data_IF_076741303507
#
_entry.id   IF_076741303507
#
_cell.length_a   1.000
_cell.length_b   1.000
_cell.length_c   1.000
_cell.angle_alpha   90.00
_cell.angle_beta   90.00
_cell.angle_gamma   90.00
#
_symmetry.space_group_name_H-M   'P 1'
#
loop_
_entity.id
_entity.type
_entity.pdbx_description
1 polymer ?
#
# COMPACT_ATOMS: atom_id res chain seq x y z
N UNK A 1 -6.80 38.82 -92.17
CA UNK A 1 -7.33 37.26 -92.01
C UNK A 1 -7.14 37.12 -90.36
N UNK A 2 -8.23 37.25 -89.10
CA UNK A 2 -7.58 37.59 -87.91
C UNK A 2 -7.89 35.64 -87.60
N UNK A 3 -6.88 35.05 -87.57
CA UNK A 3 -7.42 33.61 -86.61
C UNK A 3 -7.85 33.78 -85.36
N UNK A 4 -8.89 32.93 -85.19
CA UNK A 4 -9.54 32.83 -83.93
C UNK A 4 -8.59 32.33 -83.25
N UNK A 5 -8.31 32.39 -81.42
CA UNK A 5 -7.80 31.50 -80.89
C UNK A 5 -8.57 30.44 -80.46
N UNK A 6 -8.23 29.25 -80.31
CA UNK A 6 -8.62 27.79 -80.13
C UNK A 6 -9.42 28.32 -78.78
N UNK A 7 -10.56 27.24 -78.51
CA UNK A 7 -11.46 27.22 -77.73
C UNK A 7 -10.58 25.90 -76.86
N UNK A 8 -9.55 25.91 -75.84
CA UNK A 8 -9.41 24.51 -75.30
C UNK A 8 -10.00 24.90 -74.20
N UNK A 9 -11.38 24.27 -74.65
CA UNK A 9 -12.30 23.51 -73.45
C UNK A 9 -11.67 22.49 -72.37
N UNK A 10 -10.74 22.85 -71.81
CA UNK A 10 -10.34 21.64 -70.08
C UNK A 10 -10.98 21.90 -69.59
N UNK A 11 -11.97 20.58 -68.93
CA UNK A 11 -12.69 20.58 -67.94
C UNK A 11 -12.40 21.75 -66.57
N UNK A 12 -13.10 22.08 -66.25
CA UNK A 12 -13.07 23.35 -65.31
C UNK A 12 -12.53 22.41 -63.88
N UNK A 13 -11.27 22.70 -62.93
CA UNK A 13 -10.80 21.85 -62.05
C UNK A 13 -11.65 21.90 -60.91
N UNK A 14 -12.51 20.69 -60.75
CA UNK A 14 -12.98 20.40 -60.24
C UNK A 14 -12.86 20.90 -58.31
N UNK A 15 -12.79 21.82 -57.74
CA UNK A 15 -12.58 21.61 -56.72
C UNK A 15 -12.75 20.92 -55.72
N UNK A 16 -11.56 19.67 -55.25
CA UNK A 16 -11.78 18.77 -54.38
C UNK A 16 -11.71 19.07 -52.64
N UNK A 17 -13.14 18.90 -52.53
CA UNK A 17 -13.15 19.54 -51.00
C UNK A 17 -13.08 18.66 -50.05
N UNK A 18 -12.22 17.51 -50.13
CA UNK A 18 -12.01 16.60 -49.73
C UNK A 18 -10.52 17.23 -48.26
N UNK A 19 -10.11 18.62 -48.48
CA UNK A 19 -9.34 19.09 -47.69
C UNK A 19 -10.34 19.80 -46.54
N UNK A 20 -11.52 20.10 -46.64
CA UNK A 20 -12.35 20.53 -45.31
C UNK A 20 -12.63 19.67 -44.61
N UNK A 21 -12.61 17.88 -45.07
CA UNK A 21 -12.39 17.27 -44.27
C UNK A 21 -11.40 16.44 -43.62
N UNK A 22 -10.47 17.06 -44.25
CA UNK A 22 -8.66 16.96 -43.41
C UNK A 22 -8.33 17.89 -42.49
N UNK A 23 -9.39 19.16 -42.58
CA UNK A 23 -9.58 20.55 -41.89
C UNK A 23 -10.41 19.83 -40.27
N UNK A 24 -11.19 19.68 -40.75
CA UNK A 24 -12.32 18.90 -39.57
C UNK A 24 -11.54 17.97 -38.81
N UNK A 25 -11.29 16.72 -39.54
CA UNK A 25 -10.71 15.74 -38.72
C UNK A 25 -9.47 16.25 -37.77
N UNK A 26 -8.63 16.67 -38.92
CA UNK A 26 -7.84 17.92 -37.78
C UNK A 26 -7.85 18.67 -36.86
N UNK A 27 -8.92 19.22 -36.91
CA UNK A 27 -9.71 20.02 -35.63
C UNK A 27 -10.15 19.35 -34.43
N UNK A 28 -10.76 18.30 -34.94
CA UNK A 28 -11.42 17.02 -34.47
C UNK A 28 -10.41 16.31 -33.15
N UNK A 29 -9.54 16.09 -34.08
CA UNK A 29 -8.33 15.45 -33.44
C UNK A 29 -7.69 16.38 -32.46
N UNK A 30 -7.16 17.55 -32.91
CA UNK A 30 -6.66 18.50 -31.86
C UNK A 30 -7.21 18.69 -30.37
N UNK A 31 -8.58 18.96 -30.25
CA UNK A 31 -9.51 19.04 -29.48
C UNK A 31 -9.60 17.85 -28.52
N UNK A 32 -9.65 16.57 -29.34
CA UNK A 32 -10.01 15.62 -28.27
C UNK A 32 -8.57 15.24 -28.11
N UNK A 33 -7.19 14.88 -28.51
CA UNK A 33 -5.84 15.07 -28.37
C UNK A 33 -5.58 15.48 -27.20
N UNK A 34 -5.94 17.39 -26.80
CA UNK A 34 -5.90 18.21 -25.87
C UNK A 34 -6.03 17.75 -24.47
N UNK A 35 -7.52 17.17 -24.73
CA UNK A 35 -8.24 16.83 -23.62
C UNK A 35 -7.99 15.59 -22.92
N UNK A 36 -7.69 14.60 -23.97
CA UNK A 36 -7.04 13.00 -23.69
C UNK A 36 -5.55 13.05 -22.83
N UNK A 37 -4.95 14.45 -23.50
CA UNK A 37 -3.44 14.81 -23.13
C UNK A 37 -2.88 15.01 -21.76
N UNK A 38 -4.10 16.45 -21.69
CA UNK A 38 -4.38 16.79 -20.61
C UNK A 38 -4.84 15.84 -18.93
N UNK A 39 -6.30 14.97 -19.57
CA UNK A 39 -6.14 14.38 -18.48
C UNK A 39 -5.50 12.96 -18.49
N UNK A 40 -4.84 12.56 -19.38
CA UNK A 40 -3.42 11.57 -19.21
C UNK A 40 -2.69 12.23 -18.56
N UNK A 41 -2.22 13.19 -18.26
CA UNK A 41 -0.70 14.19 -17.52
C UNK A 41 -1.59 14.30 -16.23
N UNK A 42 -3.17 14.77 -16.27
CA UNK A 42 -3.53 14.73 -14.86
C UNK A 42 -3.58 13.75 -14.15
N UNK A 43 -4.32 12.90 -14.74
CA UNK A 43 -4.06 11.15 -14.33
C UNK A 43 -2.55 10.66 -13.58
N UNK A 44 -1.45 11.54 -14.50
CA UNK A 44 -0.19 11.12 -14.25
C UNK A 44 0.03 11.47 -12.72
N UNK A 45 0.29 12.63 -13.15
CA UNK A 45 0.40 13.90 -11.81
C UNK A 45 -0.09 13.54 -10.74
N UNK A 46 -1.42 12.86 -10.78
CA UNK A 46 -1.94 12.69 -9.78
C UNK A 46 -1.39 11.19 -9.47
N UNK A 47 -1.05 9.92 -10.15
CA UNK A 47 -0.90 8.60 -9.96
C UNK A 47 0.58 8.84 -9.37
N UNK A 48 1.27 9.36 -10.32
CA UNK A 48 2.58 9.78 -9.78
C UNK A 48 3.09 10.55 -8.35
N UNK A 49 2.42 11.42 -8.57
CA UNK A 49 2.51 12.16 -6.85
C UNK A 49 1.66 11.24 -5.66
N UNK A 50 0.75 10.70 -5.88
CA UNK A 50 0.06 9.78 -4.93
C UNK A 50 1.02 8.80 -4.59
N UNK A 51 1.30 8.35 -5.55
CA UNK A 51 2.50 6.91 -5.85
C UNK A 51 3.55 7.22 -5.03
N UNK A 52 4.26 8.19 -5.32
CA UNK A 52 5.77 8.97 -4.30
C UNK A 52 5.40 8.91 -3.09
N UNK A 53 4.55 9.55 -2.54
CA UNK A 53 3.99 10.18 -0.95
C UNK A 53 3.84 8.67 -0.09
N UNK A 54 3.06 7.60 -1.15
CA UNK A 54 3.06 6.45 -0.60
C UNK A 54 4.20 5.52 -0.10
N UNK A 55 5.09 5.80 -1.08
CA UNK A 55 6.30 5.16 -0.67
C UNK A 55 7.21 5.52 0.35
N UNK A 56 7.00 7.28 0.03
CA UNK A 56 7.74 7.21 1.68
C UNK A 56 7.11 7.29 2.55
N UNK A 57 6.29 7.45 2.92
CA UNK A 57 5.20 6.68 3.87
C UNK A 57 5.44 5.69 4.28
N UNK A 58 5.65 4.84 3.13
CA UNK A 58 5.48 3.29 3.54
C UNK A 58 7.62 2.73 3.71
N UNK A 59 7.90 3.36 3.16
CA UNK A 59 9.93 3.13 3.86
C UNK A 59 9.76 4.01 5.56
N UNK A 60 9.36 5.42 5.48
CA UNK A 60 9.47 5.55 7.08
C UNK A 60 8.50 4.52 7.60
N UNK A 61 7.16 3.96 7.56
CA UNK A 61 6.90 3.18 8.35
C UNK A 61 7.23 1.54 8.65
N UNK A 62 7.71 0.92 7.42
CA UNK A 62 8.76 0.40 7.36
C UNK A 62 10.27 0.18 8.42
N UNK A 63 10.41 1.70 8.29
CA UNK A 63 11.91 1.98 9.30
C UNK A 63 11.29 2.00 10.49
N UNK A 64 10.39 2.08 10.55
CA UNK A 64 9.96 2.58 12.14
C UNK A 64 9.71 1.20 12.78
N UNK A 65 9.11 0.28 12.02
CA UNK A 65 8.55 -1.09 12.32
C UNK A 65 9.91 -1.67 12.47
N UNK A 66 10.64 -1.93 11.78
CA UNK A 66 11.92 -2.69 11.59
C UNK A 66 12.80 -2.40 13.06
N UNK A 67 12.83 -0.93 13.01
CA UNK A 67 13.63 -0.36 14.63
C UNK A 67 12.65 -1.09 15.85
N UNK A 68 11.51 -0.72 15.86
CA UNK A 68 10.37 -1.32 16.90
C UNK A 68 10.89 -2.93 16.86
N UNK A 69 10.99 -3.92 16.20
CA UNK A 69 11.07 -5.46 15.80
C UNK A 69 12.41 -5.15 16.64
N UNK A 70 13.77 -4.73 16.40
CA UNK A 70 15.11 -5.27 16.50
C UNK A 70 15.18 -4.84 17.76
N UNK A 71 14.37 -3.84 18.64
CA UNK A 71 14.66 -3.35 19.65
C UNK A 71 14.12 -4.57 20.52
N UNK A 72 13.05 -5.19 20.19
CA UNK A 72 12.06 -6.27 21.18
C UNK A 72 13.12 -7.41 20.55
N UNK A 73 14.05 -7.50 19.62
CA UNK A 73 14.66 -8.69 19.59
C UNK A 73 15.77 -8.82 20.39
N UNK A 74 16.03 -7.73 20.32
CA UNK A 74 17.91 -7.39 21.34
C UNK A 74 17.36 -7.65 23.02
N UNK A 75 15.91 -7.05 22.99
CA UNK A 75 15.14 -7.11 24.54
C UNK A 75 14.88 -8.73 24.96
N UNK A 76 14.50 -9.15 24.01
CA UNK A 76 14.24 -10.74 23.92
C UNK A 76 15.38 -11.34 24.65
N UNK A 77 16.39 -11.39 23.53
CA UNK A 77 17.66 -11.83 23.86
C UNK A 77 18.50 -11.60 24.81
N UNK A 78 18.40 -10.39 25.20
CA UNK A 78 18.73 -10.40 26.49
C UNK A 78 18.17 -11.06 27.96
N UNK A 79 17.24 -10.81 28.15
CA UNK A 79 16.24 -11.65 28.97
C UNK A 79 16.43 -13.06 28.89
N UNK A 80 16.46 -13.43 27.59
CA UNK A 80 16.78 -15.44 27.64
C UNK A 80 18.81 -15.20 28.02
N UNK A 81 19.84 -14.48 27.62
CA UNK A 81 20.91 -14.44 28.38
C UNK A 81 21.55 -14.17 29.64
N UNK A 82 20.91 -13.05 30.31
CA UNK A 82 20.66 -12.60 31.71
C UNK A 82 19.52 -12.87 32.64
N UNK A 83 18.84 -13.90 32.07
CA UNK A 83 17.32 -13.76 33.07
C UNK A 83 16.80 -12.60 33.18
N UNK A 84 15.35 -13.11 33.59
CA UNK A 84 14.76 -12.18 33.89
C UNK A 84 14.97 -11.26 35.55
N UNK A 85 15.22 -10.15 35.04
CA UNK A 85 15.71 -9.80 36.81
C UNK A 85 14.62 -9.83 37.72
N UNK A 86 13.02 -9.27 37.15
CA UNK A 86 11.89 -9.96 38.24
C UNK A 86 10.83 -11.04 37.87
N UNK A 87 11.54 -12.33 38.02
CA UNK A 87 10.84 -13.34 37.98
C UNK A 87 9.44 -13.37 38.06
N UNK A 88 8.35 -13.67 37.20
CA UNK A 88 6.82 -13.90 37.53
C UNK A 88 6.85 -14.90 38.95
N UNK A 89 6.07 -14.53 39.57
CA UNK A 89 6.10 -15.51 41.04
C UNK A 89 5.09 -16.61 40.67
N UNK A 90 5.68 -17.96 40.97
CA UNK A 90 4.49 -18.85 40.89
C UNK A 90 3.07 -18.71 41.44
N UNK A 91 2.41 -19.56 40.97
CA UNK A 91 1.87 -20.59 39.52
C UNK A 91 2.02 -19.53 38.44
N UNK A 92 1.80 -18.22 38.09
CA UNK A 92 1.58 -17.32 36.78
C UNK A 92 3.30 -18.17 35.84
N UNK A 93 2.33 -17.57 34.94
CA UNK A 93 3.46 -18.04 33.45
C UNK A 93 3.37 -16.79 32.77
N UNK A 94 4.52 -16.96 31.96
CA UNK A 94 4.63 -16.11 30.70
C UNK A 94 3.38 -16.38 30.01
N UNK A 95 3.65 -17.52 29.08
CA UNK A 95 2.71 -17.53 28.50
C UNK A 95 1.31 -17.03 28.30
N UNK A 96 0.95 -17.34 29.86
CA UNK A 96 -0.67 -16.89 29.84
C UNK A 96 -0.52 -15.11 30.11
N UNK A 97 0.22 -14.64 30.22
CA UNK A 97 0.21 -13.27 30.47
C UNK A 97 0.50 -12.46 29.04
N UNK A 98 1.61 -13.16 28.25
CA UNK A 98 1.28 -12.67 26.91
C UNK A 98 0.28 -13.17 25.88
N UNK A 99 -0.61 -14.02 26.69
CA UNK A 99 -1.92 -13.79 25.82
C UNK A 99 -2.74 -12.90 25.25
N UNK A 100 -3.21 -12.35 26.64
CA UNK A 100 -3.72 -10.74 26.07
C UNK A 100 -3.30 -9.47 25.54
N UNK A 101 -2.07 -9.72 25.10
CA UNK A 101 -1.21 -8.71 24.04
C UNK A 101 -1.07 -9.15 23.35
N UNK A 102 -1.32 -10.51 22.54
CA UNK A 102 -1.24 -10.94 21.68
C UNK A 102 -2.42 -11.11 20.86
N UNK A 103 -3.97 -11.32 22.01
CA UNK A 103 -5.25 -11.07 21.68
C UNK A 103 -5.49 -9.50 21.10
N UNK A 104 -5.09 -8.38 21.29
CA UNK A 104 -5.09 -7.34 21.17
C UNK A 104 -4.25 -6.91 20.01
N UNK A 105 -3.58 -7.35 20.00
CA UNK A 105 -2.17 -7.37 18.52
C UNK A 105 -2.88 -7.93 17.48
N UNK A 106 -3.53 -9.17 17.55
CA UNK A 106 -4.15 -9.42 16.72
C UNK A 106 -5.66 -9.09 16.13
N UNK A 107 -6.33 -8.63 16.87
CA UNK A 107 -7.49 -7.88 17.15
C UNK A 107 -7.45 -6.60 16.26
N UNK A 108 -6.06 -5.93 17.08
CA UNK A 108 -5.82 -4.35 16.13
C UNK A 108 -4.64 -4.66 14.79
N UNK A 109 -4.48 -5.95 14.39
CA UNK A 109 -3.72 -5.98 13.22
C UNK A 109 -5.26 -6.48 11.90
N UNK A 110 -5.94 -7.11 12.34
CA UNK A 110 -7.22 -7.32 11.55
C UNK A 110 -8.32 -6.33 11.57
N UNK A 111 -8.34 -5.12 12.41
CA UNK A 111 -9.12 -4.04 12.49
C UNK A 111 -8.30 -3.20 11.36
N UNK A 112 -7.01 -2.70 11.53
CA UNK A 112 -6.04 -2.51 10.42
C UNK A 112 -6.22 -2.84 9.06
N UNK A 113 -6.11 -4.11 9.30
CA UNK A 113 -6.53 -4.32 7.70
C UNK A 113 -7.30 -4.42 6.94
N UNK A 114 -8.78 -4.56 7.76
CA UNK A 114 -10.33 -4.35 7.59
C UNK A 114 -10.57 -2.66 7.28
N UNK A 115 -9.83 -1.94 8.26
CA UNK A 115 -10.28 -0.66 7.46
C UNK A 115 -9.81 0.04 6.69
N UNK A 116 -8.34 -0.86 6.29
CA UNK A 116 -7.95 -0.32 4.70
C UNK A 116 -8.73 -0.90 4.15
N UNK A 117 -8.95 -1.78 3.67
CA UNK A 117 -9.75 -2.58 2.81
C UNK A 117 -11.16 -1.98 2.68
N UNK A 118 -11.82 -1.41 3.85
CA UNK A 118 -12.97 -0.65 3.93
C UNK A 118 -12.61 0.91 3.15
N UNK A 119 -11.55 1.30 3.27
CA UNK A 119 -11.33 2.65 2.95
C UNK A 119 -10.97 2.00 1.37
N UNK A 120 -10.57 1.32 0.89
CA UNK A 120 -10.22 1.44 -0.34
C UNK A 120 -11.17 0.96 -1.19
N UNK A 121 -12.39 0.16 -0.77
CA UNK A 121 -13.45 -0.08 -1.36
C UNK A 121 -14.44 1.02 -1.04
N UNK A 122 -14.83 2.55 -0.37
CA UNK A 122 -15.45 3.51 -0.06
C UNK A 122 -14.55 4.68 -0.46
N UNK A 123 -13.28 4.98 -0.53
CA UNK A 123 -12.76 6.01 -0.84
C UNK A 123 -11.87 6.20 -2.03
N UNK A 124 -11.73 4.99 -2.26
CA UNK A 124 -10.69 4.99 -3.78
C UNK A 124 -9.34 5.54 -3.32
N UNK A 125 -8.76 6.17 -2.49
CA UNK A 125 -7.31 6.58 -2.34
C UNK A 125 -6.67 5.37 -2.03
N UNK A 126 -5.56 5.45 -2.92
CA UNK A 126 -4.83 4.27 -2.83
C UNK A 126 -3.19 4.70 -1.42
N UNK A 127 -3.58 5.59 -0.90
CA UNK A 127 -2.91 6.62 0.26
C UNK A 127 -2.63 5.47 1.60
N UNK A 128 -4.00 4.71 1.95
CA UNK A 128 -4.30 3.86 3.22
C UNK A 128 -3.53 2.31 2.59
N UNK A 129 -3.05 2.41 1.46
CA UNK A 129 -2.69 1.25 1.15
C UNK A 129 -0.86 0.20 2.08
N UNK A 130 0.24 1.50 1.76
CA UNK A 130 1.44 1.36 3.09
C UNK A 130 1.11 1.35 3.90
N UNK A 131 1.01 2.65 5.05
CA UNK A 131 0.62 2.71 5.84
C UNK A 131 0.16 1.62 7.12
N UNK A 132 -1.26 1.55 6.72
CA UNK A 132 -1.82 1.04 7.72
C UNK A 132 -1.46 -1.25 7.80
N UNK A 133 -1.74 -1.21 6.47
CA UNK A 133 -1.07 -2.88 6.53
C UNK A 133 0.17 -3.12 6.43
N UNK A 134 1.38 -2.65 6.50
CA UNK A 134 2.54 -2.49 7.51
C UNK A 134 2.51 -2.46 8.95
N UNK A 135 1.61 -1.27 9.29
CA UNK A 135 1.82 -1.41 10.98
C UNK A 135 1.02 -2.27 11.34
N UNK A 136 0.11 -3.06 10.28
CA UNK A 136 -0.67 -4.27 11.41
C UNK A 136 0.08 -5.92 11.37
N UNK A 137 0.47 -5.29 10.10
CA UNK A 137 1.16 -6.84 9.72
C UNK A 137 2.37 -7.09 10.89
N UNK A 138 3.06 -5.51 11.12
CA UNK A 138 3.93 -5.59 12.24
C UNK A 138 3.73 -5.77 13.58
N UNK A 139 2.18 -5.27 14.01
CA UNK A 139 2.01 -5.67 15.01
C UNK A 139 1.54 -7.15 15.15
N UNK A 140 0.35 -7.82 14.45
CA UNK A 140 0.71 -9.41 14.37
C UNK A 140 1.86 -10.04 14.53
N UNK A 141 2.72 -9.71 13.59
CA UNK A 141 4.31 -10.37 13.83
C UNK A 141 5.14 -9.82 15.23
N UNK A 142 4.74 -8.78 16.03
CA UNK A 142 5.30 -8.48 17.31
C UNK A 142 4.54 -9.37 17.88
N UNK A 143 3.31 -9.64 18.09
CA UNK A 143 2.42 -10.56 19.16
C UNK A 143 3.62 -11.63 18.81
N UNK A 144 3.26 -12.57 17.86
CA UNK A 144 3.92 -14.10 17.49
C UNK A 144 5.23 -14.23 18.19
N UNK A 145 6.15 -13.09 18.20
CA UNK A 145 7.44 -12.86 18.55
C UNK A 145 7.33 -13.05 20.11
N UNK A 146 6.35 -12.25 20.85
CA UNK A 146 5.83 -11.99 22.17
C UNK A 146 5.67 -13.75 22.79
N UNK A 147 4.64 -14.11 22.33
CA UNK A 147 4.36 -15.80 22.60
C UNK A 147 5.54 -16.99 21.99
N UNK A 148 6.43 -17.16 21.56
CA UNK A 148 7.84 -17.31 21.10
C UNK A 148 8.67 -17.33 22.15
N UNK A 149 8.70 -15.90 22.61
CA UNK A 149 9.66 -15.64 23.67
C UNK A 149 9.16 -16.08 25.01
N UNK A 150 7.80 -16.05 25.29
CA UNK A 150 7.27 -16.54 26.63
C UNK A 150 7.01 -17.92 26.81
N UNK A 151 7.11 -18.62 25.73
CA UNK A 151 7.16 -20.09 25.63
C UNK A 151 8.84 -20.24 26.08
N UNK A 152 10.13 -20.21 25.47
CA UNK A 152 11.03 -20.26 25.92
C UNK A 152 11.05 -19.72 27.28
N UNK A 153 10.87 -18.74 28.06
CA UNK A 153 11.16 -18.13 29.18
C UNK A 153 10.63 -19.31 30.15
N UNK A 154 9.46 -19.54 29.75
CA UNK A 154 8.36 -20.87 30.75
C UNK A 154 9.25 -22.12 30.73
N UNK A 155 9.76 -22.78 29.65
CA UNK A 155 10.79 -23.67 29.36
C UNK A 155 11.87 -23.40 30.26
N UNK A 156 12.44 -22.76 30.56
CA UNK A 156 13.54 -21.99 31.25
C UNK A 156 13.77 -22.19 32.90
N UNK A 157 12.41 -22.54 33.28
CA UNK A 157 11.92 -22.19 34.20
C UNK A 157 11.36 -23.56 34.82
N UNK A 158 11.15 -24.79 33.93
CA UNK A 158 10.39 -25.84 34.36
C UNK A 158 9.48 -26.13 34.33
N UNK A 159 8.58 -24.73 33.95
CA UNK A 159 6.95 -24.83 34.55
C UNK A 159 6.35 -25.06 32.94
N UNK A 160 5.69 -26.76 33.15
CA UNK A 160 4.96 -26.57 31.94
C UNK A 160 3.98 -25.37 31.75
N UNK A 161 3.58 -25.22 30.12
CA UNK A 161 2.69 -24.54 30.12
C UNK A 161 1.06 -24.37 30.90
N UNK A 162 0.29 -23.28 31.84
CA UNK A 162 -0.28 -23.81 32.49
C UNK A 162 -1.52 -24.36 31.75
N UNK A 163 -2.72 -25.48 31.78
CA UNK A 163 -3.71 -25.93 31.60
C UNK A 163 -4.37 -24.97 31.50
N UNK A 164 -4.78 -24.60 30.36
CA UNK A 164 -5.96 -23.78 29.41
C UNK A 164 -7.05 -24.51 30.63
N UNK A 165 -7.23 -23.75 31.37
CA UNK A 165 -8.91 -23.60 31.81
C UNK A 165 -9.81 -23.85 31.43
N UNK A 166 -10.53 -25.33 31.28
CA UNK A 166 -11.45 -25.57 30.41
C UNK A 166 -12.38 -25.60 31.18
N UNK A 167 -13.16 -23.81 30.95
CA UNK A 167 -14.16 -23.76 31.32
C UNK A 167 -15.29 -23.47 29.92
#
# INVERSE_FOLDING_TARGET
>A
MFVAPGTDEGPAPKKDRKWLWGLGAWLFWSLVADEVVEAALDWLVATGGYGFSNAIIGLLTLGGCFIGVQRLHVKHRRLETEGDPDPLPAPYDYETQAQAGVFLGWAFGIITWAATVAWLAFVGVGAALTFWPILGTTILWAGRMEMAHARVMDAHRGHPPAPADQD
#
